data_IF_033836119877
#
_entry.id   IF_033836119877
#
_cell.length_a   1.000
_cell.length_b   1.000
_cell.length_c   1.000
_cell.angle_alpha   90.00
_cell.angle_beta   90.00
_cell.angle_gamma   90.00
#
_symmetry.space_group_name_H-M   'P 1'
#
loop_
_entity.id
_entity.type
_entity.pdbx_description
1 polymer ?
#
# COMPACT_ATOMS: atom_id res chain seq x y z
N UNK A 1 -15.13 -4.19 4.58
CA UNK A 1 -13.85 -4.87 4.91
C UNK A 1 -14.08 -6.38 5.89
N UNK A 2 -14.03 -7.24 5.45
CA UNK A 2 -14.29 -8.47 6.41
C UNK A 2 -12.19 -8.91 6.63
N UNK A 3 -13.14 -9.50 7.49
CA UNK A 3 -11.52 -9.83 8.81
C UNK A 3 -11.96 -11.55 9.44
N UNK A 4 -10.63 -12.35 9.37
CA UNK A 4 -10.50 -13.19 10.42
C UNK A 4 -10.45 -13.74 11.61
N UNK A 5 -10.72 -13.81 12.61
CA UNK A 5 -10.51 -14.09 14.17
C UNK A 5 -11.25 -15.05 14.74
N UNK A 6 -9.97 -16.01 15.39
CA UNK A 6 -10.43 -17.18 15.73
C UNK A 6 -11.43 -17.70 14.49
N UNK A 7 -10.63 -17.93 13.67
CA UNK A 7 -11.77 -18.72 12.64
C UNK A 7 -12.52 -18.66 12.50
N UNK A 8 -13.71 -17.24 12.62
CA UNK A 8 -14.76 -16.81 12.60
C UNK A 8 -14.32 -15.43 11.37
N UNK A 9 -15.11 -15.51 10.53
CA UNK A 9 -15.44 -14.64 9.52
C UNK A 9 -16.30 -13.51 10.17
N UNK A 10 -15.94 -11.58 9.84
CA UNK A 10 -16.90 -10.89 10.68
C UNK A 10 -16.30 -9.56 9.95
N UNK A 11 -17.71 -8.82 10.16
CA UNK A 11 -17.48 -7.38 9.02
C UNK A 11 -17.06 -6.87 10.49
N UNK A 12 -15.67 -5.86 9.52
CA UNK A 12 -15.15 -5.07 10.85
C UNK A 12 -16.30 -3.27 10.14
N UNK A 13 -16.68 -3.11 11.81
CA UNK A 13 -17.40 -2.06 11.90
C UNK A 13 -16.50 -0.69 12.36
N UNK A 14 -15.77 -1.09 12.90
CA UNK A 14 -14.21 -0.13 13.65
C UNK A 14 -13.05 0.58 12.42
N UNK A 15 -13.11 0.10 11.28
CA UNK A 15 -11.83 0.53 10.14
C UNK A 15 -11.88 1.70 9.41
N UNK A 16 -10.70 2.24 9.10
CA UNK A 16 -11.13 3.47 8.25
C UNK A 16 -11.08 3.30 6.93
N UNK A 17 -10.40 2.10 6.58
CA UNK A 17 -10.84 2.08 4.93
C UNK A 17 -12.59 2.07 4.23
N UNK A 18 -12.53 3.07 4.30
CA UNK A 18 -13.94 3.63 3.96
C UNK A 18 -14.14 2.93 2.45
N UNK A 19 -13.70 3.33 1.55
CA UNK A 19 -13.22 3.19 0.24
C UNK A 19 -13.03 1.27 0.01
N UNK A 20 -13.03 1.04 0.92
CA UNK A 20 -12.53 -0.39 0.60
C UNK A 20 -11.05 -0.79 -0.04
N UNK A 21 -10.38 0.41 -0.03
CA UNK A 21 -8.89 0.20 -1.39
C UNK A 21 -7.93 -0.73 -0.50
N UNK A 22 -7.43 -0.86 0.23
CA UNK A 22 -6.45 -1.91 1.19
C UNK A 22 -6.93 -3.36 0.59
N UNK A 23 -8.09 -3.36 0.00
CA UNK A 23 -8.00 -4.68 -0.19
C UNK A 23 -8.39 -4.77 -2.05
N UNK A 24 -8.15 -3.43 -2.66
CA UNK A 24 -8.76 -4.04 -4.19
C UNK A 24 -7.75 -4.12 -5.08
N UNK A 25 -8.03 -5.43 -6.03
CA UNK A 25 -7.15 -5.96 -6.41
C UNK A 25 -6.68 -4.83 -7.37
N UNK A 26 -6.68 -3.75 -7.85
CA UNK A 26 -5.47 -3.41 -8.58
C UNK A 26 -4.82 -2.84 -7.64
N UNK A 27 -4.96 -2.38 -6.61
CA UNK A 27 -3.86 -1.53 -5.83
C UNK A 27 -2.99 -2.82 -5.73
N UNK A 28 -3.39 -3.70 -4.97
CA UNK A 28 -2.41 -5.27 -4.81
C UNK A 28 -1.41 -5.66 -5.79
N UNK A 29 -2.03 -5.41 -7.42
CA UNK A 29 -1.10 -5.73 -8.28
C UNK A 29 -0.36 -4.58 -8.61
N UNK A 30 -0.54 -3.28 -8.26
CA UNK A 30 0.31 -2.36 -8.59
C UNK A 30 1.55 -2.31 -7.49
N UNK A 31 1.08 -2.47 -6.40
CA UNK A 31 2.33 -2.82 -5.49
C UNK A 31 2.91 -3.69 -5.63
N UNK A 32 2.75 -5.44 -6.33
CA UNK A 32 3.79 -6.27 -6.69
C UNK A 32 4.28 -5.74 -7.71
N UNK A 33 3.72 -5.15 -8.65
CA UNK A 33 4.83 -4.64 -10.07
C UNK A 33 5.84 -4.00 -9.77
N UNK A 34 5.06 -2.87 -8.14
CA UNK A 34 6.76 -1.86 -7.96
C UNK A 34 7.78 -2.84 -7.02
N UNK A 35 6.49 -3.80 -6.68
CA UNK A 35 8.19 -4.83 -5.74
C UNK A 35 8.64 -5.05 -6.65
N UNK A 36 8.45 -6.08 -7.38
CA UNK A 36 8.95 -6.48 -8.52
C UNK A 36 10.62 -5.97 -9.63
N UNK A 37 9.36 -4.86 -9.93
CA UNK A 37 10.54 -3.42 -10.42
C UNK A 37 11.53 -2.88 -10.14
N UNK A 38 11.23 -2.37 -8.87
CA UNK A 38 11.85 -1.01 -7.80
C UNK A 38 12.59 -2.03 -6.51
N UNK A 39 11.85 -2.95 -6.08
CA UNK A 39 12.33 -3.13 -4.16
C UNK A 39 11.07 -3.45 -3.29
N UNK A 40 11.24 -3.01 -2.14
CA UNK A 40 10.13 -3.71 -1.34
C UNK A 40 11.12 -2.08 -0.79
N UNK A 41 11.87 -0.90 -0.80
CA UNK A 41 11.42 0.02 -0.17
C UNK A 41 12.88 0.71 -0.74
N UNK A 42 13.17 1.70 -0.30
CA UNK A 42 13.86 3.67 -0.59
C UNK A 42 15.37 2.73 -0.15
N UNK A 43 15.20 2.19 0.61
CA UNK A 43 16.87 1.97 1.23
C UNK A 43 17.32 2.96 2.54
N UNK A 44 16.98 3.55 2.37
CA UNK A 44 17.44 5.44 3.20
C UNK A 44 16.26 6.09 3.10
N UNK A 45 16.48 7.35 4.21
CA UNK A 45 15.85 8.63 4.01
C UNK A 45 16.10 9.43 3.28
N UNK A 46 14.98 10.49 2.42
CA UNK A 46 14.81 11.02 1.54
C UNK A 46 16.16 11.72 0.92
N UNK A 47 16.90 12.48 1.76
CA UNK A 47 18.02 13.16 2.25
C UNK A 47 19.29 12.82 1.66
N UNK A 48 19.31 11.64 1.86
CA UNK A 48 20.62 10.52 1.99
C UNK A 48 20.68 10.08 0.17
N UNK A 49 20.04 8.91 0.63
CA UNK A 49 20.06 8.25 -1.00
C UNK A 49 18.62 7.19 -0.71
N UNK A 50 17.57 7.81 -0.24
CA UNK A 50 15.85 7.22 -0.35
C UNK A 50 15.18 8.08 -0.94
N UNK A 51 15.72 8.98 -2.11
CA UNK A 51 15.22 10.04 -2.70
C UNK A 51 14.31 8.55 -4.23
N UNK A 52 12.95 7.78 -3.40
CA UNK A 52 12.97 6.65 -4.58
C UNK A 52 11.80 7.63 -5.84
N UNK A 53 12.17 7.35 -6.98
CA UNK A 53 11.62 8.43 -8.09
C UNK A 53 9.85 8.03 -8.02
N UNK A 54 9.40 6.83 -7.53
CA UNK A 54 7.80 7.41 -7.10
C UNK A 54 7.33 7.92 -6.17
N UNK A 55 8.42 8.74 -5.17
CA UNK A 55 7.92 9.44 -4.58
C UNK A 55 7.33 11.20 -5.09
N UNK A 56 8.32 11.38 -6.07
CA UNK A 56 8.06 12.97 -6.53
C UNK A 56 7.06 12.95 -7.33
N UNK A 57 6.96 11.33 -7.98
CA UNK A 57 5.77 10.89 -9.39
C UNK A 57 4.23 11.35 -8.24
N UNK A 58 4.53 10.61 -7.13
CA UNK A 58 2.78 10.90 -6.38
C UNK A 58 2.73 12.21 -5.71
N UNK A 59 3.71 12.84 -5.50
CA UNK A 59 3.78 14.15 -5.05
C UNK A 59 2.71 15.14 -5.94
N UNK A 60 3.46 15.45 -7.21
CA UNK A 60 2.92 15.96 -7.92
C UNK A 60 1.33 15.13 -8.70
N UNK A 61 0.92 14.42 -7.98
CA UNK A 61 -0.58 14.00 -8.10
C UNK A 61 -1.14 14.26 -6.90
N UNK A 62 -0.96 14.66 -5.80
CA UNK A 62 -1.85 14.89 -4.78
C UNK A 62 -2.05 16.00 -4.90
#
# INVERSE_FOLDING_TARGET
MEVLRGGRRLVSFSCNDYLNLSQHPALKQAAKDAIDRMGVGSGASRLVTGDHPLLPELEARL
#
